data_IF_242371297181
#
_entry.id   IF_242371297181
#
_cell.length_a   1.000
_cell.length_b   1.000
_cell.length_c   1.000
_cell.angle_alpha   90.00
_cell.angle_beta   90.00
_cell.angle_gamma   90.00
#
_symmetry.space_group_name_H-M   'P 1'
#
loop_
_entity.id
_entity.type
_entity.pdbx_description
1 polymer ?
#
# COMPACT_ATOMS: atom_id res chain seq x y z
N UNK A 1 14.71 2.37 8.92
CA UNK A 1 13.68 1.91 8.37
C UNK A 1 13.98 2.30 7.10
N UNK A 2 13.55 1.30 6.21
CA UNK A 2 13.86 1.52 5.19
C UNK A 2 13.05 1.18 3.63
N UNK A 3 11.81 1.59 3.80
CA UNK A 3 10.56 2.45 2.94
C UNK A 3 10.62 1.83 1.70
N UNK A 4 10.36 0.89 2.01
CA UNK A 4 10.34 -0.40 0.86
C UNK A 4 9.71 -1.47 1.17
N UNK A 5 9.03 -2.39 0.02
CA UNK A 5 8.44 -3.50 0.43
C UNK A 5 9.36 -4.66 -0.59
N UNK A 6 9.57 -5.82 0.12
CA UNK A 6 10.91 -6.79 -0.82
C UNK A 6 9.77 -7.68 -1.26
N UNK A 7 10.18 -8.20 -2.02
CA UNK A 7 9.43 -9.74 -2.74
C UNK A 7 11.02 -10.81 -2.96
N UNK A 8 10.60 -11.91 -2.09
CA UNK A 8 11.37 -13.12 -2.17
C UNK A 8 10.93 -14.40 -2.82
N UNK A 9 10.99 -14.51 -3.62
CA UNK A 9 10.68 -16.00 -4.43
C UNK A 9 11.44 -17.48 -3.98
N UNK A 10 10.79 -18.45 -3.41
CA UNK A 10 11.32 -19.47 -2.73
C UNK A 10 12.73 -19.62 -3.55
N UNK A 11 13.49 -20.32 -2.55
CA UNK A 11 14.83 -20.27 -3.09
C UNK A 11 15.66 -18.80 -3.28
N UNK A 12 15.21 -18.25 -2.99
CA UNK A 12 16.15 -16.72 -3.21
C UNK A 12 17.34 -16.48 -1.94
N UNK A 13 18.46 -16.24 -2.71
CA UNK A 13 19.18 -15.47 -1.82
C UNK A 13 19.22 -14.13 -1.45
N UNK A 14 18.52 -13.59 -2.08
CA UNK A 14 18.51 -11.94 -2.42
C UNK A 14 17.08 -11.48 -2.40
N UNK A 15 16.58 -10.73 -2.36
CA UNK A 15 15.14 -10.19 -2.32
C UNK A 15 15.05 -9.16 -3.03
N UNK A 16 13.92 -8.69 -4.50
CA UNK A 16 13.59 -7.36 -5.05
C UNK A 16 13.10 -6.59 -4.37
N UNK A 17 12.91 -5.48 -4.80
CA UNK A 17 12.33 -4.33 -4.29
C UNK A 17 11.61 -4.30 -5.25
N UNK A 18 9.91 -3.88 -4.29
CA UNK A 18 9.00 -3.95 -5.21
C UNK A 18 7.74 -2.94 -4.93
N UNK A 19 8.15 -2.52 -4.22
CA UNK A 19 7.19 -0.93 -4.00
C UNK A 19 8.00 -0.20 -3.00
N UNK A 20 8.50 0.91 -3.53
CA UNK A 20 9.29 2.34 -2.60
C UNK A 20 10.96 2.07 -2.87
N UNK A 21 11.68 2.14 -1.95
CA UNK A 21 12.78 1.90 -1.78
C UNK A 21 14.30 3.32 -2.49
N UNK A 22 12.98 4.17 -2.86
CA UNK A 22 13.68 5.77 -3.27
C UNK A 22 13.58 6.34 -2.14
N UNK A 23 14.10 6.29 -1.30
CA UNK A 23 14.31 6.84 0.68
C UNK A 23 12.99 7.49 0.67
N UNK A 24 12.92 7.73 2.04
CA UNK A 24 11.32 8.07 2.81
C UNK A 24 11.24 9.19 1.91
N UNK A 25 9.56 9.56 1.64
CA UNK A 25 9.02 10.84 1.48
C UNK A 25 7.44 9.99 0.67
N UNK A 26 6.95 10.89 0.30
CA UNK A 26 5.56 11.26 -0.32
C UNK A 26 5.57 11.29 -1.69
N UNK A 27 6.61 11.21 -3.09
CA UNK A 27 6.60 11.25 -4.07
C UNK A 27 6.34 9.39 -4.40
N UNK A 28 5.45 9.06 -6.02
CA UNK A 28 4.66 7.84 -5.84
C UNK A 28 5.54 6.98 -6.00
N UNK A 29 7.15 6.90 -6.18
CA UNK A 29 8.04 5.89 -6.24
C UNK A 29 8.42 5.74 -4.66
N UNK A 30 8.39 6.45 -3.61
CA UNK A 30 8.41 6.63 -2.00
C UNK A 30 7.33 6.18 -1.33
N UNK A 31 7.77 5.23 -0.24
CA UNK A 31 6.83 5.21 0.81
C UNK A 31 7.63 6.04 2.31
N UNK A 32 6.80 6.62 2.83
CA UNK A 32 6.97 6.91 4.66
C UNK A 32 5.87 5.88 5.70
N UNK A 33 7.01 5.07 6.56
CA UNK A 33 6.49 4.03 7.39
C UNK A 33 6.00 3.06 7.11
N UNK A 34 6.12 2.64 5.78
CA UNK A 34 4.59 2.09 5.52
C UNK A 34 4.36 0.56 6.53
N UNK A 35 3.27 -0.27 6.62
CA UNK A 35 3.10 -0.86 7.92
C UNK A 35 2.28 -2.24 7.60
N UNK A 36 1.41 -2.14 6.20
CA UNK A 36 0.71 -3.10 6.11
C UNK A 36 0.93 -3.28 4.60
N UNK A 37 0.86 -4.72 4.14
CA UNK A 37 1.20 -5.22 2.94
C UNK A 37 -0.02 -6.04 2.28
N UNK A 38 -0.53 -6.19 1.12
CA UNK A 38 -1.48 -7.49 0.65
C UNK A 38 -1.37 -7.74 -0.69
N UNK A 39 -1.19 -8.59 -1.45
CA UNK A 39 -1.52 -9.27 -2.69
C UNK A 39 -2.55 -9.76 -3.38
N UNK A 40 -3.00 -9.56 -4.21
CA UNK A 40 -4.32 -10.09 -5.04
C UNK A 40 -3.80 -10.75 -6.03
N UNK A 41 -5.35 -11.56 -6.23
CA UNK A 41 -4.99 -12.70 -7.34
C UNK A 41 -4.02 -12.16 -8.80
N UNK A 42 -4.02 -10.79 -8.72
CA UNK A 42 -3.03 -10.58 -10.04
C UNK A 42 -1.92 -10.19 -9.82
N UNK A 43 -1.66 -9.91 -8.48
CA UNK A 43 -0.25 -9.99 -7.91
C UNK A 43 0.37 -8.43 -8.33
N UNK A 44 -1.09 -7.51 -7.77
CA UNK A 44 -0.85 -5.95 -7.41
C UNK A 44 -0.69 -6.12 -5.88
N UNK A 45 0.14 -5.65 -5.72
CA UNK A 45 0.70 -5.22 -4.20
C UNK A 45 -0.01 -3.94 -3.21
N UNK A 46 -0.52 -3.97 -2.67
CA UNK A 46 -1.29 -2.51 -2.03
C UNK A 46 -0.59 -2.83 -0.80
N UNK A 47 0.03 -1.49 -0.61
CA UNK A 47 0.91 -0.90 0.50
C UNK A 47 0.67 0.37 1.40
N UNK A 48 0.12 -0.45 2.73
CA UNK A 48 -0.53 0.79 3.67
C UNK A 48 0.57 2.04 4.00
N UNK A 49 1.25 3.08 3.27
CA UNK A 49 2.08 3.89 3.11
C UNK A 49 1.49 4.94 4.58
N UNK A 50 2.17 4.34 5.50
CA UNK A 50 1.58 4.78 7.16
C UNK A 50 1.48 6.44 7.28
N UNK A 51 3.06 6.99 6.91
CA UNK A 51 3.49 7.96 6.87
C UNK A 51 2.70 9.77 6.19
N UNK A 52 2.49 8.87 4.82
CA UNK A 52 1.95 9.78 3.71
C UNK A 52 0.48 9.47 3.86
N UNK A 53 -0.73 9.24 4.91
CA UNK A 53 -1.76 8.64 5.09
C UNK A 53 -2.62 7.56 3.94
N UNK A 54 -2.03 7.32 3.47
CA UNK A 54 -2.70 6.82 1.80
C UNK A 54 -1.89 5.23 1.64
N UNK A 55 -2.89 4.97 0.68
CA UNK A 55 -3.04 3.09 0.21
C UNK A 55 -2.56 3.15 -1.24
N UNK A 56 -1.47 2.87 -1.39
CA UNK A 56 -0.95 2.97 -2.71
C UNK A 56 -0.85 1.27 -3.25
N UNK A 57 -0.68 1.43 -4.98
CA UNK A 57 -0.76 0.23 -5.37
C UNK A 57 0.38 0.07 -6.56
N UNK A 58 1.39 -1.26 -6.47
CA UNK A 58 2.50 -1.41 -6.87
C UNK A 58 1.97 -2.60 -8.19
N UNK A 59 2.22 -3.36 -8.99
CA UNK A 59 2.30 -4.40 -9.97
C UNK A 59 3.67 -4.49 -10.46
N UNK A 60 3.82 -5.56 -11.10
CA UNK A 60 5.39 -5.77 -12.13
C UNK A 60 6.12 -5.23 -13.17
N UNK A 61 6.78 -4.51 -13.34
CA UNK A 61 7.50 -3.46 -13.95
C UNK A 61 6.64 -1.94 -13.71
N UNK A 62 6.26 -1.61 -12.77
CA UNK A 62 6.12 -0.23 -12.29
C UNK A 62 6.85 0.25 -11.73
N UNK A 63 7.70 1.36 -11.93
CA UNK A 63 8.38 1.99 -11.31
C UNK A 63 8.13 3.33 -9.92
N UNK A 64 6.91 3.20 -10.34
CA UNK A 64 6.05 4.33 -9.82
C UNK A 64 4.60 3.61 -9.31
N UNK A 65 4.24 4.03 -7.90
CA UNK A 65 2.85 3.62 -7.25
C UNK A 65 1.63 4.51 -7.61
N UNK A 66 0.33 3.81 -7.69
CA UNK A 66 -0.96 4.42 -7.48
C UNK A 66 -1.40 4.74 -6.62
N UNK A 67 -2.16 5.75 -6.51
CA UNK A 67 -2.70 6.32 -5.34
C UNK A 67 -4.32 5.65 -5.45
N UNK A 68 -4.32 5.06 -4.09
CA UNK A 68 -5.60 3.86 -4.29
C UNK A 68 -6.95 4.70 -3.77
N UNK A 69 -6.49 5.35 -2.56
CA UNK A 69 -7.04 6.06 -1.84
C UNK A 69 -6.35 7.01 -0.92
N UNK A 70 -6.80 7.49 0.05
CA UNK A 70 -6.32 8.70 1.15
C UNK A 70 -5.01 9.78 -0.01
N UNK A 71 -4.21 10.45 0.91
CA UNK A 71 -2.96 11.43 0.67
C UNK A 71 -3.89 12.52 -0.33
N UNK A 72 -4.73 12.63 -0.30
CA UNK A 72 -5.22 14.02 -1.39
C UNK A 72 -5.81 15.07 -0.65
N UNK A 73 -6.15 15.13 0.84
CA UNK A 73 -6.93 16.13 1.84
C UNK A 73 -8.63 15.92 1.59
N UNK A 74 -9.01 15.40 0.86
CA UNK A 74 -10.42 15.41 0.40
C UNK A 74 -11.39 14.17 1.08
N UNK A 75 -12.66 14.12 1.15
CA UNK A 75 -13.79 13.18 1.44
C UNK A 75 -13.21 11.67 2.05
N UNK A 76 -12.23 11.51 0.97
CA UNK A 76 -11.58 10.43 0.97
C UNK A 76 -10.23 10.03 1.95
N UNK A 77 -9.96 11.00 2.45
CA UNK A 77 -8.75 10.85 3.68
C UNK A 77 -8.54 10.31 4.51
N UNK A 78 -7.45 8.98 5.04
CA UNK A 78 -6.71 8.24 5.66
C UNK A 78 -6.13 9.06 6.70
N UNK A 79 -6.08 8.71 7.78
CA UNK A 79 -4.94 8.85 8.79
C UNK A 79 -4.26 7.81 9.58
N UNK A 80 -3.22 7.54 9.13
CA UNK A 80 -2.20 6.67 9.21
C UNK A 80 -2.58 5.08 9.24
N UNK A 81 -2.99 5.04 7.67
CA UNK A 81 -3.79 3.16 7.29
C UNK A 81 -2.24 1.95 8.02
N UNK A 82 -2.71 1.29 8.49
CA UNK A 82 -1.59 0.26 9.12
C UNK A 82 -2.67 -1.41 8.74
N UNK A 83 -3.88 -2.11 8.91
CA UNK A 83 -3.96 -3.31 8.20
C UNK A 83 -4.89 -2.85 7.00
N UNK A 84 -4.53 -4.20 5.89
CA UNK A 84 -5.36 -3.96 5.10
C UNK A 84 -5.71 -6.15 4.50
N UNK A 85 -6.91 -5.94 4.31
CA UNK A 85 -7.11 -7.09 3.65
C UNK A 85 -8.44 -6.91 2.81
N UNK A 86 -8.44 -7.90 1.79
CA UNK A 86 -9.62 -8.21 1.10
C UNK A 86 -10.89 -9.19 1.61
N UNK A 87 -12.10 -8.40 0.87
CA UNK A 87 -13.38 -9.88 0.95
C UNK A 87 -13.19 -9.98 0.01
N UNK A 88 -13.79 -11.62 -0.43
CA UNK A 88 -14.03 -12.79 -1.43
C UNK A 88 -14.86 -11.62 -2.42
N UNK A 89 -15.01 -10.67 -2.74
CA UNK A 89 -15.71 -9.58 -3.62
C UNK A 89 -14.80 -8.85 -4.07
N UNK A 90 -13.45 -9.01 -3.81
CA UNK A 90 -12.11 -7.96 -3.86
C UNK A 90 -12.26 -6.81 -3.46
N UNK A 91 -13.27 -6.21 -2.62
CA UNK A 91 -13.01 -4.85 -1.80
C UNK A 91 -12.49 -5.15 -0.78
N UNK A 92 -11.68 -3.66 -0.68
CA UNK A 92 -10.71 -3.29 0.13
C UNK A 92 -11.07 -3.22 1.49
N UNK A 93 -10.26 -3.71 2.33
CA UNK A 93 -10.45 -3.31 3.69
C UNK A 93 -9.62 -2.20 4.39
N UNK A 94 -9.48 -1.09 5.14
CA UNK A 94 -8.29 -0.89 5.53
C UNK A 94 -8.74 -0.13 7.34
N UNK A 95 -7.85 -0.66 7.76
CA UNK A 95 -7.46 -0.10 9.46
C UNK A 95 -7.51 1.65 9.11
N UNK A 96 -7.83 2.22 9.36
CA UNK A 96 -7.32 3.60 9.67
C UNK A 96 -7.15 4.33 10.65
N UNK A 97 -6.56 3.92 11.19
CA UNK A 97 -5.38 4.01 13.04
C UNK A 97 -6.06 5.02 13.49
N UNK A 98 -5.55 6.41 12.81
CA UNK A 98 -5.76 7.44 13.84
C UNK A 98 -7.22 8.16 13.77
N UNK A 99 -7.68 7.35 12.65
CA UNK A 99 -9.40 8.02 12.57
C UNK A 99 -10.55 6.77 13.73
N UNK A 100 -9.83 6.09 14.21
CA UNK A 100 -10.58 5.04 14.87
C UNK A 100 -11.86 4.24 14.33
N UNK A 101 -11.23 4.00 13.07
CA UNK A 101 -11.94 3.05 12.10
C UNK A 101 -11.96 2.49 11.32
N UNK A 102 -12.94 1.30 10.59
CA UNK A 102 -12.73 0.50 9.50
C UNK A 102 -13.14 1.06 8.26
N UNK A 103 -12.44 1.05 7.27
CA UNK A 103 -12.98 1.69 6.09
C UNK A 103 -13.15 0.60 5.10
N UNK A 104 -14.15 0.47 4.39
CA UNK A 104 -14.14 -0.55 3.17
C UNK A 104 -14.34 0.28 1.83
N UNK A 105 -13.26 -0.28 0.73
CA UNK A 105 -13.18 0.41 -0.49
C UNK A 105 -13.89 -0.21 -1.46
N UNK A 106 -14.95 0.24 -2.10
CA UNK A 106 -15.29 -0.93 -3.20
C UNK A 106 -14.56 -0.41 -4.92
N UNK A 107 -13.64 -1.97 -5.20
CA UNK A 107 -13.16 -1.38 -6.43
C UNK A 107 -14.30 -1.95 -7.62
N UNK A 108 -14.60 -1.10 -8.41
CA UNK A 108 -15.57 -1.32 -9.21
C UNK A 108 -14.86 -2.02 -10.36
N UNK A 109 -14.74 -2.99 -10.75
CA UNK A 109 -14.34 -3.59 -11.87
C UNK A 109 -14.94 -2.88 -13.75
#
# INVERSE_FOLDING_TARGET
FNHRVMKWTKDAEEGTVVAGGNGEGGNLNQLSKPEGVIVDDLGQIYVADFGNHRVMRWYEGKEEGEIVVGGNGGGNQLNGPSGLCFDGEGNLYIGDHYNHRIRKFVTVL
#
